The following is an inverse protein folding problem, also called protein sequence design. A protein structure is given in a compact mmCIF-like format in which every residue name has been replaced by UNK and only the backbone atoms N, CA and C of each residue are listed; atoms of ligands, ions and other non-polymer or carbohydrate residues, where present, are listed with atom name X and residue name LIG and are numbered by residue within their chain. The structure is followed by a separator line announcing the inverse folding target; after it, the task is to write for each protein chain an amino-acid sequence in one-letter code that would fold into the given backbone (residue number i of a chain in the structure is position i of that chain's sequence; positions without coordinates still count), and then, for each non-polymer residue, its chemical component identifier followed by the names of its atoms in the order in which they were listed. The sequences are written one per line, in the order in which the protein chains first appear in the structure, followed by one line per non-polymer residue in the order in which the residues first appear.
data_IF_411762169909
#
_entry.id   IF_411762169909
#
_cell.length_a   1.000
_cell.length_b   1.000
_cell.length_c   1.000
_cell.angle_alpha   90.00
_cell.angle_beta   90.00
_cell.angle_gamma   90.00
#
_symmetry.space_group_name_H-M   'P 1'
#
loop_
_entity.id
_entity.type
_entity.pdbx_description
1 polymer ?
#
# COMPACT_ATOMS: atom_id res chain seq x y z
N UNK A 1 4.22 28.57 -2.36
CA UNK A 1 3.88 27.02 -2.16
C UNK A 1 2.64 26.65 -1.67
N UNK A 2 1.95 25.91 -2.36
CA UNK A 2 0.67 25.10 -1.68
C UNK A 2 0.87 23.55 -1.82
N UNK A 3 0.13 23.20 -0.48
CA UNK A 3 0.37 21.78 -0.47
C UNK A 3 -0.90 21.17 -0.23
N UNK A 4 -1.24 20.03 -1.00
CA UNK A 4 -2.57 18.97 -0.66
C UNK A 4 -2.55 17.85 -0.02
N UNK A 5 -2.82 17.45 1.15
CA UNK A 5 -2.39 16.48 1.95
C UNK A 5 -4.01 15.63 1.90
N UNK A 6 -3.73 14.54 1.46
CA UNK A 6 -4.96 13.42 1.09
C UNK A 6 -4.76 12.46 1.70
N UNK A 7 -5.67 11.71 3.15
CA UNK A 7 -5.72 10.22 3.40
C UNK A 7 -6.73 10.43 3.69
N UNK A 8 -7.18 8.89 3.82
CA UNK A 8 -8.64 8.37 4.96
C UNK A 8 -8.65 8.18 5.93
N UNK A 9 -7.40 8.39 6.36
CA UNK A 9 -7.35 8.67 7.88
C UNK A 9 -7.64 9.47 8.63
N UNK A 10 -8.98 9.91 9.57
CA UNK A 10 -9.15 10.95 10.18
C UNK A 10 -8.45 10.99 11.28
N UNK A 11 -7.53 10.19 11.86
CA UNK A 11 -6.64 10.72 13.08
C UNK A 11 -5.35 11.03 12.13
N UNK A 12 -4.57 10.34 11.02
CA UNK A 12 -4.06 11.04 10.51
C UNK A 12 -3.76 12.49 10.10
N UNK A 13 -4.79 12.56 9.43
CA UNK A 13 -5.41 14.48 9.04
C UNK A 13 -5.37 15.20 10.09
N UNK A 14 -5.91 14.79 11.02
CA UNK A 14 -5.99 15.17 12.68
C UNK A 14 -4.56 15.70 12.84
N UNK A 15 -3.50 14.52 13.18
CA UNK A 15 -2.52 15.07 13.56
C UNK A 15 -1.41 15.93 12.62
N UNK A 16 -1.89 15.37 11.01
CA UNK A 16 -1.25 16.74 10.47
C UNK A 16 -1.90 18.20 10.26
N UNK A 17 -3.05 17.96 10.57
CA UNK A 17 -3.63 19.27 10.38
C UNK A 17 -3.25 20.18 11.71
N UNK A 18 -2.58 19.64 13.21
CA UNK A 18 -1.88 20.14 14.21
C UNK A 18 -0.44 20.45 13.76
N UNK A 19 0.13 19.46 12.98
CA UNK A 19 1.64 19.71 12.93
C UNK A 19 1.82 20.73 11.73
N UNK A 20 0.86 21.19 11.00
CA UNK A 20 0.97 21.94 9.72
C UNK A 20 0.49 22.73 10.02
N UNK A 21 -0.40 23.34 10.60
CA UNK A 21 -1.18 24.48 11.83
C UNK A 21 -0.22 26.04 11.29
N UNK A 22 1.24 26.10 11.53
CA UNK A 22 1.90 27.20 11.48
C UNK A 22 1.91 27.63 9.93
N UNK A 23 2.05 26.16 8.83
CA UNK A 23 1.62 26.83 7.45
C UNK A 23 0.57 27.42 6.67
N UNK A 24 -0.67 27.64 7.26
CA UNK A 24 -2.17 28.29 7.39
C UNK A 24 -2.46 27.89 6.01
N UNK A 25 -3.40 28.64 5.24
CA UNK A 25 -4.33 28.42 4.30
C UNK A 25 -2.86 27.77 3.16
N UNK A 26 -1.73 27.83 2.55
CA UNK A 26 -0.57 26.86 2.41
C UNK A 26 -0.51 25.64 2.49
N UNK A 27 -1.91 24.89 3.42
CA UNK A 27 -2.09 23.16 3.65
C UNK A 27 -3.31 23.58 3.02
N UNK A 28 -3.54 22.47 2.47
CA UNK A 28 -4.93 22.00 2.34
C UNK A 28 -5.53 20.54 2.34
N UNK A 29 -6.19 20.06 3.30
CA UNK A 29 -6.48 18.40 3.69
C UNK A 29 -7.47 18.48 3.08
N UNK A 30 -7.66 16.79 2.40
CA UNK A 30 -8.93 16.11 1.84
C UNK A 30 -8.97 15.17 2.53
N UNK A 31 -10.14 14.55 3.00
CA UNK A 31 -10.32 12.87 3.69
C UNK A 31 -10.70 12.33 2.59
N UNK A 32 -10.33 11.59 1.72
CA UNK A 32 -10.29 10.42 0.39
C UNK A 32 -9.50 9.71 0.27
N UNK A 33 -9.76 8.56 -0.46
CA UNK A 33 -8.48 7.43 -0.55
C UNK A 33 -7.49 8.13 -1.68
N UNK A 34 -6.37 7.97 -1.81
CA UNK A 34 -5.52 8.48 -2.67
C UNK A 34 -6.02 7.75 -4.27
N UNK A 35 -6.84 6.73 -4.41
CA UNK A 35 -6.89 6.66 -5.76
C UNK A 35 -7.86 7.48 -6.21
N UNK A 36 -8.77 8.26 -5.55
CA UNK A 36 -9.51 9.60 -6.11
C UNK A 36 -8.44 10.75 -5.76
N UNK A 37 -6.72 10.83 -6.52
CA UNK A 37 -6.31 11.70 -6.23
C UNK A 37 -6.06 13.30 -7.54
N UNK A 38 -7.23 12.85 -9.05
CA UNK A 38 -7.32 13.70 -9.15
C UNK A 38 -8.40 14.03 -9.52
N UNK A 39 -9.49 13.65 -8.56
CA UNK A 39 -10.96 14.49 -8.85
C UNK A 39 -10.39 15.37 -7.24
N UNK A 40 -10.05 14.91 -6.08
CA UNK A 40 -9.40 15.73 -5.36
C UNK A 40 -8.51 16.59 -4.90
N UNK A 41 -7.79 16.78 -5.98
CA UNK A 41 -6.85 17.67 -6.28
C UNK A 41 -7.61 19.18 -7.06
N UNK A 42 -8.26 18.65 -7.90
CA UNK A 42 -9.25 19.32 -9.11
C UNK A 42 -10.91 20.03 -8.74
N UNK A 43 -10.91 19.16 -7.60
CA UNK A 43 -12.19 19.96 -6.48
C UNK A 43 -11.27 20.56 -5.44
N UNK A 44 -9.87 20.77 -5.26
CA UNK A 44 -9.16 22.41 -4.57
C UNK A 44 -8.76 23.52 -5.78
N UNK A 45 -8.88 22.73 -7.11
CA UNK A 45 -8.81 24.58 -8.69
C UNK A 45 -7.55 24.18 -7.97
N UNK A 46 -6.53 23.41 -7.88
CA UNK A 46 -4.74 23.58 -7.48
C UNK A 46 -4.76 22.46 -8.81
N UNK A 47 -5.43 22.07 -9.66
CA UNK A 47 -4.75 20.91 -10.55
C UNK A 47 -4.56 22.00 -12.52
N UNK A 48 -3.00 21.95 -12.90
CA UNK A 48 -2.62 21.16 -12.78
C UNK A 48 -1.38 21.35 -11.70
N UNK A 49 -0.50 20.15 -11.16
CA UNK A 49 0.48 20.17 -10.11
C UNK A 49 1.63 20.21 -10.30
N UNK A 50 3.18 20.85 -9.42
CA UNK A 50 3.89 20.48 -9.81
C UNK A 50 4.71 19.10 -9.56
N UNK A 51 4.31 18.54 -8.65
CA UNK A 51 4.54 17.40 -8.00
C UNK A 51 3.58 16.32 -7.36
N UNK A 52 3.99 14.63 -7.39
CA UNK A 52 3.21 13.90 -6.44
C UNK A 52 3.98 13.40 -5.75
N UNK A 53 3.37 12.91 -4.63
CA UNK A 53 4.41 12.55 -3.51
C UNK A 53 3.24 11.46 -2.51
N UNK A 54 3.37 10.21 -2.99
CA UNK A 54 2.69 9.08 -2.77
C UNK A 54 4.06 8.20 -1.72
N UNK A 55 3.64 8.62 -0.22
CA UNK A 55 4.14 7.57 0.84
C UNK A 55 2.90 6.53 1.39
N UNK A 56 2.93 5.18 0.50
CA UNK A 56 1.83 4.50 0.85
C UNK A 56 1.69 3.30 1.75
N UNK A 57 0.98 2.69 2.39
CA UNK A 57 0.95 1.59 3.41
C UNK A 57 0.15 2.41 4.59
N UNK A 58 0.88 1.62 5.96
CA UNK A 58 -0.09 1.98 6.71
C UNK A 58 1.18 2.81 7.60
N UNK A 59 0.64 3.88 8.47
CA UNK A 59 1.31 4.87 9.08
C UNK A 59 1.96 4.20 10.44
N UNK A 60 2.94 4.95 11.00
CA UNK A 60 3.66 4.14 12.79
C UNK A 60 2.41 4.35 13.65
N UNK A 61 1.46 5.62 13.68
CA UNK A 61 0.34 5.68 14.39
C UNK A 61 -0.62 3.84 14.41
N UNK A 62 -1.01 3.58 12.88
CA UNK A 62 -1.67 2.93 12.82
C UNK A 62 -1.31 1.03 13.50
N UNK A 63 0.32 1.02 13.31
CA UNK A 63 0.95 0.06 13.80
C UNK A 63 1.06 -0.06 15.00
N UNK A 64 1.31 1.24 15.99
CA UNK A 64 1.53 1.42 17.34
C UNK A 64 0.35 1.31 18.03
N UNK A 65 -0.91 1.37 17.22
CA UNK A 65 -2.14 1.51 18.33
C UNK A 65 -3.08 0.39 18.29
N UNK A 66 -2.57 -0.39 19.00
CA UNK A 66 -3.15 -1.58 19.41
C UNK A 66 -4.28 -2.02 19.25
N UNK A 67 -5.66 -0.78 19.30
CA UNK A 67 -7.40 -0.92 18.81
C UNK A 67 -7.16 -1.15 17.52
N UNK A 68 -6.86 -0.36 16.48
CA UNK A 68 -6.14 -0.96 14.73
C UNK A 68 -6.52 -1.95 14.53
N UNK A 69 -5.76 -2.94 15.19
CA UNK A 69 -5.49 -4.43 14.55
C UNK A 69 -4.21 -4.69 13.69
N UNK A 70 -3.44 -3.60 13.24
CA UNK A 70 -2.64 -4.18 12.25
C UNK A 70 -1.37 -4.82 12.99
N UNK A 71 -1.06 -4.83 14.01
CA UNK A 71 0.16 -5.71 14.95
C UNK A 71 -0.71 -6.90 15.55
N UNK A 72 0.28 -7.75 15.18
CA UNK A 72 -0.12 -9.27 15.82
C UNK A 72 1.15 -8.86 17.64
N UNK A 73 1.57 -8.22 17.79
CA UNK A 73 2.67 -7.34 18.99
C UNK A 73 1.79 -7.35 20.14
N UNK A 74 0.26 -7.40 20.18
CA UNK A 74 -1.19 -6.85 21.09
C UNK A 74 -2.08 -7.90 20.84
N UNK A 75 -2.73 -8.25 21.44
CA UNK A 75 -3.80 -9.04 21.13
C UNK A 75 -5.09 -8.17 21.14
N UNK A 76 -5.52 -8.09 19.79
CA UNK A 76 -6.69 -6.64 19.67
C UNK A 76 -7.69 -7.02 19.08
N UNK A 77 -8.63 -6.61 18.61
CA UNK A 77 -9.69 -6.13 17.73
C UNK A 77 -9.30 -6.76 16.19
N UNK A 78 -9.73 -7.33 15.67
CA UNK A 78 -8.97 -8.06 14.23
C UNK A 78 -9.90 -6.84 13.03
N UNK A 79 -9.26 -5.48 13.51
CA UNK A 79 -9.67 -5.17 12.21
C UNK A 79 -8.93 -4.51 11.15
N UNK A 80 -7.76 -3.55 11.23
CA UNK A 80 -7.16 -3.58 9.67
C UNK A 80 -7.66 -2.38 8.70
N UNK A 81 -8.51 -1.91 9.50
CA UNK A 81 -9.54 -0.27 8.57
C UNK A 81 -8.62 0.46 8.82
N UNK A 82 -7.96 1.10 7.41
CA UNK A 82 -7.63 2.45 7.26
C UNK A 82 -8.50 3.42 7.43
N UNK A 83 -9.71 3.35 6.82
CA UNK A 83 -11.06 4.29 6.99
C UNK A 83 -11.95 3.55 7.76
N UNK A 84 -11.82 4.33 8.92
CA UNK A 84 -12.98 3.27 9.83
C UNK A 84 -14.69 3.62 9.53
N UNK A 85 -14.75 4.70 8.25
CA UNK A 85 -16.23 4.18 7.51
C UNK A 85 -16.61 3.55 7.12
N UNK A 86 -15.67 2.69 6.41
CA UNK A 86 -15.84 1.15 5.64
C UNK A 86 -16.54 -0.14 6.76
N UNK A 87 -17.54 -1.02 5.65
CA UNK A 87 -17.49 -1.94 6.87
C UNK A 87 -16.35 -3.62 7.54
N UNK A 88 -16.19 -3.17 6.50
CA UNK A 88 -15.41 -4.53 6.03
C UNK A 88 -14.14 -4.43 6.96
N UNK A 89 -13.89 -5.63 8.02
CA UNK A 89 -12.99 -5.59 8.68
C UNK A 89 -11.79 -6.78 8.57
N UNK A 90 -10.53 -6.73 9.02
CA UNK A 90 -9.97 -7.96 9.04
C UNK A 90 -10.62 -9.46 9.32
N UNK A 91 -11.28 -9.26 10.66
CA UNK A 91 -12.47 -9.95 11.12
C UNK A 91 -13.76 -10.51 10.29
N UNK A 92 -13.72 -10.00 9.83
CA UNK A 92 -15.09 -10.12 8.66
C UNK A 92 -14.34 -11.25 7.46
N UNK A 93 -13.39 -10.57 6.97
CA UNK A 93 -12.95 -11.84 5.71
C UNK A 93 -12.74 -12.70 6.16
N UNK A 94 -12.30 -13.19 8.10
CA UNK A 94 -11.54 -14.60 8.29
C UNK A 94 -12.41 -15.41 8.32
N UNK A 95 -14.03 -14.44 8.90
CA UNK A 95 -15.07 -15.42 9.26
C UNK A 95 -16.13 -15.74 8.27
N UNK A 96 -15.95 -14.99 7.14
CA UNK A 96 -17.10 -15.01 6.15
C UNK A 96 -16.23 -15.70 5.02
N UNK A 97 -15.29 -15.36 4.49
CA UNK A 97 -15.04 -16.07 3.20
C UNK A 97 -14.63 -17.71 3.18
N UNK A 98 -14.89 -18.00 1.96
CA UNK A 98 -14.27 -19.32 1.89
C UNK A 98 -13.37 -19.89 1.86
N UNK A 99 -13.01 -21.29 2.06
CA UNK A 99 -11.08 -21.69 2.16
C UNK A 99 -10.06 -20.83 0.58
N UNK A 100 -11.06 -21.27 -0.30
CA UNK A 100 -10.28 -21.00 -1.21
C UNK A 100 -9.95 -19.67 -1.24
N UNK A 101 -11.00 -18.72 -1.27
CA UNK A 101 -10.85 -17.17 -1.41
C UNK A 101 -9.79 -16.56 -0.50
N UNK A 102 -9.67 -17.02 1.01
CA UNK A 102 -8.64 -17.34 1.65
C UNK A 102 -7.13 -17.58 1.47
N UNK A 103 -7.29 -18.73 0.98
CA UNK A 103 -5.95 -19.09 0.27
C UNK A 103 -5.59 -18.22 -1.10
N UNK A 104 -6.33 -17.50 -1.38
CA UNK A 104 -5.96 -16.71 -2.40
C UNK A 104 -5.44 -15.33 -2.12
N UNK A 105 -6.17 -14.96 -1.04
CA UNK A 105 -5.52 -13.90 -0.48
C UNK A 105 -4.37 -14.05 0.24
N UNK A 106 -4.00 -15.09 0.49
CA UNK A 106 -2.64 -15.44 1.40
C UNK A 106 -1.43 -15.59 0.20
N UNK A 107 -2.13 -16.18 -0.74
CA UNK A 107 -1.09 -16.64 -1.83
C UNK A 107 -0.53 -15.09 -2.63
N UNK A 108 -1.72 -14.46 -2.63
CA UNK A 108 -1.42 -13.22 -3.69
C UNK A 108 -0.53 -11.83 -3.34
N UNK A 109 -1.49 -11.92 -2.29
CA UNK A 109 -1.07 -10.53 -1.47
C UNK A 109 -0.28 -10.46 -0.09
N UNK A 110 -0.23 -11.90 0.34
CA UNK A 110 1.18 -12.61 1.46
C UNK A 110 2.22 -12.90 0.70
N UNK A 111 2.22 -13.49 -0.93
CA UNK A 111 3.29 -14.35 -1.39
C UNK A 111 3.72 -15.41 -0.05
N UNK A 112 2.28 -15.74 0.44
CA UNK A 112 2.66 -17.06 1.51
C UNK A 112 2.94 -18.52 1.72
N UNK A 113 3.85 -18.80 1.11
CA UNK A 113 3.75 -20.38 0.83
C UNK A 113 2.66 -21.50 1.28
N UNK A 114 2.03 -21.49 2.48
CA UNK A 114 1.41 -22.04 3.51
C UNK A 114 -0.38 -21.18 3.45
N UNK A 115 -0.28 -20.85 2.22
CA UNK A 115 -1.49 -19.94 1.98
C UNK A 115 -2.86 -21.36 2.08
N UNK A 116 -2.73 -22.62 1.65
CA UNK A 116 -3.69 -23.17 1.86
C UNK A 116 -3.98 -24.03 3.29
N UNK A 117 -2.87 -24.26 3.96
CA UNK A 117 -3.38 -24.87 5.29
C UNK A 117 -3.57 -23.79 6.20
N UNK A 118 -2.96 -22.53 5.85
CA UNK A 118 -3.28 -21.69 6.89
C UNK A 118 -4.98 -21.16 6.79
N UNK A 119 -5.68 -21.29 5.89
CA UNK A 119 -6.99 -21.07 5.27
C UNK A 119 -7.63 -22.20 6.00
N UNK A 120 -7.68 -23.37 5.28
CA UNK A 120 -7.85 -24.57 6.26
C UNK A 120 -7.96 -24.47 7.48
N UNK A 121 -7.48 -24.14 8.32
CA UNK A 121 -6.81 -23.75 9.88
C UNK A 121 -7.93 -22.87 10.22
N UNK A 122 -8.09 -21.57 9.72
CA UNK A 122 -9.13 -20.59 9.53
C UNK A 122 -10.17 -21.49 9.59
N UNK A 123 -10.65 -21.90 8.80
CA UNK A 123 -11.92 -22.13 8.18
C UNK A 123 -12.35 -23.70 9.59
N UNK A 124 -11.45 -24.28 10.26
CA UNK A 124 -11.75 -25.22 10.84
C UNK A 124 -11.89 -24.49 12.36
N UNK A 125 -11.19 -23.45 12.30
CA UNK A 125 -11.15 -22.79 13.94
C UNK A 125 -12.17 -21.83 13.67
N UNK A 126 -12.53 -21.30 13.00
CA UNK A 126 -13.77 -20.57 12.68
C UNK A 126 -15.36 -21.20 12.81
N UNK A 127 -15.24 -22.44 12.89
CA UNK A 127 -16.45 -22.99 13.13
C UNK A 127 -16.95 -23.76 14.22
N UNK A 128 -16.09 -23.32 15.06
CA UNK A 128 -16.23 -23.30 16.44
C UNK A 128 -16.31 -22.28 17.31
N UNK A 129 -15.48 -21.44 17.33
CA UNK A 129 -16.05 -19.91 17.66
C UNK A 129 -14.94 -18.80 16.09
N UNK A 130 -16.58 -18.22 16.50
CA UNK A 130 -15.61 -16.66 15.39
C UNK A 130 -14.22 -16.05 15.84
N UNK A 131 -13.17 -15.98 15.01
CA UNK A 131 -12.72 -15.10 15.55
C UNK A 131 -12.15 -13.91 15.03
N UNK A 132 -11.90 -13.67 16.08
CA UNK A 132 -11.90 -11.82 16.72
C UNK A 132 -10.80 -11.16 16.87
N UNK A 133 -9.85 -11.74 17.05
CA UNK A 133 -8.43 -10.74 17.57
C UNK A 133 -7.21 -11.45 16.89
N UNK A 134 -6.53 -10.20 17.18
CA UNK A 134 -4.96 -10.38 16.52
C UNK A 134 -4.35 -11.56 17.10
N UNK A 135 -5.03 -12.00 18.49
CA UNK A 135 -3.75 -13.62 18.92
C UNK A 135 -4.15 -14.47 18.67
N UNK A 136 -5.32 -15.01 18.40
CA UNK A 136 -6.35 -15.77 18.09
C UNK A 136 -6.07 -16.29 17.00
N UNK A 137 -5.89 -15.05 15.84
CA UNK A 137 -5.11 -15.38 14.24
C UNK A 137 -4.07 -16.13 14.51
N UNK A 138 -2.94 -14.95 15.18
CA UNK A 138 -1.59 -15.36 15.36
C UNK A 138 -1.12 -17.08 15.67
N UNK A 139 -2.16 -17.79 16.04
CA UNK A 139 -2.17 -18.64 17.24
C UNK A 139 -2.19 -19.29 15.87
N UNK A 140 -3.52 -19.43 15.18
CA UNK A 140 -3.62 -20.44 13.89
C UNK A 140 -2.97 -20.26 13.10
N UNK A 141 -2.07 -19.36 12.81
CA UNK A 141 -1.16 -19.31 11.70
C UNK A 141 -0.24 -19.82 12.31
N UNK A 142 0.83 -19.80 13.36
CA UNK A 142 1.61 -20.54 14.15
C UNK A 142 1.51 -21.83 14.15
N UNK A 143 -0.03 -22.57 14.47
CA UNK A 143 -0.14 -24.18 14.28
C UNK A 143 -0.08 -24.70 12.75
N UNK A 144 -0.59 -23.76 12.05
CA UNK A 144 -0.73 -23.98 10.69
C UNK A 144 0.85 -24.00 9.68
N UNK A 145 1.44 -23.33 10.08
CA UNK A 145 2.95 -23.29 9.91
C UNK A 145 4.14 -24.16 10.04
N UNK A 146 4.65 -25.31 9.70
CA UNK A 146 5.62 -26.09 10.43
C UNK A 146 7.00 -25.73 11.27
N UNK A 147 6.82 -25.58 12.63
CA UNK A 147 7.50 -25.74 13.55
C UNK A 147 9.25 -24.59 12.84
N UNK A 148 9.88 -25.78 12.20
CA UNK A 148 10.94 -25.47 11.48
C UNK A 148 11.24 -23.92 10.72
N UNK A 149 10.02 -23.26 10.80
CA UNK A 149 9.60 -22.13 9.37
C UNK A 149 9.47 -20.65 10.95
N UNK A 150 9.40 -21.06 11.81
CA UNK A 150 9.25 -20.09 13.04
C UNK A 150 10.38 -19.39 13.47
N UNK A 151 11.54 -20.08 13.44
CA UNK A 151 12.78 -19.12 13.54
C UNK A 151 13.18 -18.16 12.75
N UNK A 152 12.40 -17.92 11.55
CA UNK A 152 13.10 -17.53 10.57
C UNK A 152 13.01 -15.59 10.75
N UNK A 153 13.74 -14.72 10.06
CA UNK A 153 13.91 -13.46 10.04
C UNK A 153 12.97 -12.45 10.09
N UNK A 154 11.59 -13.59 9.53
CA UNK A 154 10.20 -12.37 9.49
C UNK A 154 9.38 -13.94 10.55
N UNK A 155 8.29 -13.11 11.43
CA UNK A 155 7.35 -13.96 11.81
C UNK A 155 6.51 -14.49 11.05
N UNK A 156 5.73 -15.82 11.12
CA UNK A 156 5.10 -16.52 10.20
C UNK A 156 3.76 -15.63 10.25
N UNK A 157 3.36 -14.88 11.23
CA UNK A 157 2.06 -14.39 10.86
C UNK A 157 2.16 -13.03 9.94
N UNK A 158 2.91 -12.66 9.78
CA UNK A 158 3.93 -11.02 9.11
C UNK A 158 3.07 -11.20 7.78
N UNK A 159 3.19 -12.29 6.88
CA UNK A 159 2.48 -12.39 5.40
C UNK A 159 1.09 -12.44 5.46
N UNK A 160 0.64 -12.99 6.35
CA UNK A 160 -0.55 -13.18 6.76
C UNK A 160 -1.22 -11.93 7.22
N UNK A 161 -0.85 -11.30 7.72
CA UNK A 161 -1.44 -9.60 8.44
C UNK A 161 -1.08 -8.70 7.02
N UNK A 162 -0.38 -9.24 6.43
CA UNK A 162 0.26 -7.92 5.02
C UNK A 162 -1.04 -8.05 4.20
N UNK A 163 -1.31 -9.57 3.77
CA UNK A 163 -2.13 -9.86 2.80
C UNK A 163 -3.86 -9.68 3.46
N UNK A 164 -4.17 -9.86 4.72
CA UNK A 164 -5.18 -9.44 5.01
C UNK A 164 -5.47 -7.77 4.99
N UNK A 165 -4.73 -7.06 5.21
CA UNK A 165 -4.38 -6.11 5.67
C UNK A 165 -4.86 -5.08 4.11
N UNK A 166 -4.13 -5.45 2.93
CA UNK A 166 -3.80 -5.22 1.24
C UNK A 166 -5.86 -5.51 0.84
N UNK A 167 -6.01 -6.62 1.47
CA UNK A 167 -7.60 -6.89 1.14
C UNK A 167 -8.56 -5.98 1.95
N UNK A 168 -8.54 -5.76 3.17
CA UNK A 168 -9.11 -4.92 3.69
C UNK A 168 -9.71 -3.53 2.96
N UNK A 169 -8.36 -3.18 2.79
CA UNK A 169 -8.45 -1.59 2.33
C UNK A 169 -7.86 -1.80 0.84
N UNK A 170 -8.45 -2.75 0.04
CA UNK A 170 -8.14 -2.63 -1.42
C UNK A 170 -6.50 -1.73 -2.12
N UNK A 171 -5.61 -2.32 -1.24
CA UNK A 171 -4.51 -1.12 -1.36
C UNK A 171 -3.89 -1.04 -2.91
N UNK A 172 -3.66 -2.25 -3.53
CA UNK A 172 -3.09 -2.46 -4.57
C UNK A 172 -3.99 -1.65 -6.15
N UNK A 173 -5.34 -1.86 -5.57
CA UNK A 173 -6.19 -1.12 -7.04
C UNK A 173 -6.17 0.11 -6.52
N UNK A 174 -5.81 0.49 -5.31
CA UNK A 174 -6.08 1.70 -5.09
C UNK A 174 -4.92 2.65 -5.79
N UNK A 175 -3.99 1.64 -5.56
CA UNK A 175 -2.30 2.45 -5.69
C UNK A 175 -2.22 2.45 -7.35
N UNK A 176 -2.89 1.26 -8.07
CA UNK A 176 -2.95 1.63 -9.45
C UNK A 176 -3.63 2.66 -10.20
N UNK A 177 -4.71 3.22 -9.21
CA UNK A 177 -6.12 4.24 -9.52
C UNK A 177 -5.05 5.37 -9.20
N UNK A 178 -4.06 5.34 -8.32
CA UNK A 178 -3.95 6.64 -7.60
C UNK A 178 -2.50 7.00 -8.40
N UNK A 179 -1.68 6.06 -8.97
CA UNK A 179 -0.92 6.42 -10.46
C UNK A 179 -0.97 6.89 -11.34
N UNK A 180 -1.99 6.79 -11.73
CA UNK A 180 -3.25 7.00 -13.39
C UNK A 180 -3.30 8.44 -13.01
N UNK A 181 -4.13 8.82 -11.67
CA UNK A 181 -5.00 10.00 -11.62
C UNK A 181 -3.94 10.92 -10.90
N UNK A 182 -2.55 10.22 -10.35
CA UNK A 182 -1.33 11.36 -10.13
C UNK A 182 -0.90 11.71 -10.95
N UNK A 183 -0.14 10.87 -12.11
CA UNK A 183 0.47 11.47 -13.73
C UNK A 183 -0.25 12.08 -13.99
N UNK A 184 -1.64 11.77 -14.55
CA UNK A 184 -2.63 12.97 -15.00
C UNK A 184 -2.67 14.22 -14.98
N UNK A 185 -2.84 14.64 -13.40
CA UNK A 185 -3.18 15.98 -12.78
C UNK A 185 -1.45 16.61 -12.85
N UNK A 186 -0.40 15.99 -13.20
CA UNK A 186 0.52 16.56 -13.26
C UNK A 186 1.21 17.62 -14.81
N UNK A 187 1.85 18.54 -14.10
CA UNK A 187 1.93 19.30 -15.79
C UNK A 187 3.36 19.06 -16.04
N UNK A 188 3.58 19.63 -17.39
CA UNK A 188 4.71 18.98 -18.10
C UNK A 188 6.37 19.53 -17.17
N UNK A 189 7.00 18.71 -16.77
CA UNK A 189 8.14 18.68 -16.18
C UNK A 189 7.46 18.61 -14.87
N UNK A 190 6.25 17.95 -14.42
CA UNK A 190 5.98 18.00 -13.26
C UNK A 190 6.48 16.48 -12.88
N UNK A 191 6.62 16.31 -11.35
CA UNK A 191 7.35 14.93 -10.44
C UNK A 191 6.47 14.66 -9.96
N UNK A 192 6.19 12.81 -9.98
CA UNK A 192 5.71 11.71 -9.24
C UNK A 192 6.93 11.34 -8.70
N UNK A 193 6.74 11.08 -6.89
CA UNK A 193 7.32 9.88 -6.77
C UNK A 193 6.90 9.32 -5.63
N UNK A 194 6.78 7.67 -5.60
CA UNK A 194 6.60 7.12 -4.64
C UNK A 194 6.95 5.67 -4.01
N UNK A 195 7.12 5.92 -2.78
CA UNK A 195 7.73 5.26 -1.73
C UNK A 195 6.62 4.18 -1.12
N UNK A 196 7.45 2.71 -1.37
CA UNK A 196 6.62 1.46 -1.46
C UNK A 196 7.11 0.86 0.05
N UNK A 197 6.96 -0.21 0.69
CA UNK A 197 7.18 -1.07 1.59
C UNK A 197 7.40 -2.90 1.32
N UNK A 198 6.50 -3.12 0.30
CA UNK A 198 6.52 -4.40 -0.34
C UNK A 198 6.34 -4.60 -1.48
N UNK A 199 6.84 -6.26 -2.49
CA UNK A 199 7.01 -6.27 -3.41
C UNK A 199 6.53 -6.21 -4.32
N UNK A 200 4.85 -6.10 -3.85
CA UNK A 200 3.31 -5.69 -4.75
C UNK A 200 3.64 -4.59 -5.12
N UNK A 201 3.61 -3.79 -4.06
CA UNK A 201 3.91 -1.96 -4.65
C UNK A 201 4.66 -1.81 -5.37
N UNK A 202 5.80 -2.21 -5.16
CA UNK A 202 7.12 -2.07 -5.97
C UNK A 202 7.01 -2.48 -7.16
N UNK A 203 6.77 -3.69 -7.75
CA UNK A 203 6.48 -3.97 -8.98
C UNK A 203 5.18 -3.33 -9.84
N UNK A 204 3.95 -2.69 -8.83
CA UNK A 204 2.89 -2.00 -9.82
C UNK A 204 3.69 -1.10 -10.26
N UNK A 205 3.91 0.19 -8.68
CA UNK A 205 4.77 1.09 -9.75
C UNK A 205 6.09 1.16 -10.60
N UNK A 206 6.97 0.16 -10.37
CA UNK A 206 7.74 -0.02 -11.65
C UNK A 206 7.04 -0.67 -12.95
N UNK A 207 6.34 -1.36 -12.91
CA UNK A 207 5.47 -1.36 -14.51
C UNK A 207 4.92 -0.01 -14.70
N UNK A 208 3.93 0.52 -13.65
CA UNK A 208 3.24 2.22 -14.37
C UNK A 208 4.07 3.24 -14.87
N UNK A 209 5.34 3.24 -14.27
CA UNK A 209 6.46 4.15 -14.36
C UNK A 209 7.03 3.36 -15.64
N UNK A 210 7.31 2.34 -15.71
CA UNK A 210 8.38 1.96 -17.27
C UNK A 210 7.46 2.24 -18.25
N UNK A 211 5.86 1.22 -18.22
CA UNK A 211 5.12 1.89 -18.90
C UNK A 211 4.65 3.24 -19.40
N UNK A 212 4.83 4.37 -18.66
CA UNK A 212 4.45 5.69 -18.97
C UNK A 212 5.75 6.28 -20.16
N UNK A 213 7.01 5.92 -19.67
CA UNK A 213 8.60 5.71 -20.01
C UNK A 213 8.57 5.08 -21.17
N UNK A 214 7.93 4.15 -22.18
CA UNK A 214 8.00 3.59 -22.99
C UNK A 214 7.73 4.44 -23.99
N UNK A 215 8.59 5.04 -24.88
CA UNK A 215 8.47 4.93 -26.34
C UNK A 215 7.60 3.90 -27.48
N UNK A 216 8.93 3.53 -28.48
CA UNK A 216 7.68 2.92 -29.46
C UNK A 216 7.40 1.16 -28.98
N UNK A 217 6.22 0.72 -29.16
CA UNK A 217 5.55 -0.70 -28.52
C UNK A 217 5.91 -1.91 -29.76
N UNK A 218 6.63 -1.28 -30.92
CA UNK A 218 6.72 -2.18 -31.79
C UNK A 218 7.30 -3.68 -31.46
N UNK A 219 7.41 -4.48 -32.19
CA UNK A 219 8.00 -5.91 -32.35
C UNK A 219 9.67 -5.09 -32.62
N UNK A 220 10.92 -5.49 -31.52
CA UNK A 220 11.97 -5.43 -31.99
C UNK A 220 12.86 -5.17 -33.25
N UNK A 221 12.17 -6.33 -34.11
CA UNK A 221 12.79 -6.67 -35.16
C UNK A 221 11.53 -5.98 -36.31
N UNK A 222 10.82 -5.03 -36.46
CA UNK A 222 10.08 -3.82 -36.97
C UNK A 222 10.76 -2.81 -37.71
N UNK A 223 11.43 -2.99 -38.88
CA UNK A 223 12.28 -1.99 -39.52
C UNK A 223 11.75 -0.86 -39.41
N UNK A 224 10.45 -0.31 -39.36
CA UNK A 224 9.87 1.18 -38.85
C UNK A 224 8.64 1.11 -37.96
N UNK A 225 8.69 2.19 -37.18
CA UNK A 225 7.69 2.23 -36.39
C UNK A 225 6.49 2.63 -36.78
N UNK A 226 5.56 1.89 -36.64
CA UNK A 226 4.20 2.22 -37.22
C UNK A 226 3.60 2.68 -36.08
N UNK A 227 4.00 2.34 -34.48
CA UNK A 227 3.10 2.60 -33.53
C UNK A 227 2.09 3.87 -32.73
N UNK A 228 3.27 4.66 -33.62
CA UNK A 228 3.30 6.04 -33.01
C UNK A 228 3.43 6.82 -31.69
N UNK A 229 3.60 5.33 -30.86
CA UNK A 229 3.77 5.56 -28.84
C UNK A 229 5.15 6.24 -28.68
N UNK A 230 4.88 7.72 -28.29
CA UNK A 230 5.88 8.57 -27.36
C UNK A 230 5.80 8.24 -25.77
N UNK A 231 7.03 8.28 -25.49
CA UNK A 231 6.69 8.43 -23.82
C UNK A 231 5.82 9.29 -22.83
N UNK A 232 4.83 9.74 -22.51
CA UNK A 232 4.56 10.21 -21.54
C UNK A 232 5.28 10.82 -20.54
N UNK A 233 6.73 9.66 -20.21
CA UNK A 233 7.34 10.33 -18.75
C UNK A 233 9.02 10.35 -19.06
N UNK A 234 9.85 10.57 -18.44
CA UNK A 234 11.16 10.27 -18.04
C UNK A 234 11.18 9.63 -16.76
N UNK A 235 12.21 8.51 -16.68
CA UNK A 235 12.10 8.14 -15.68
C UNK A 235 13.46 8.57 -14.94
N UNK A 236 13.36 9.47 -13.66
CA UNK A 236 14.30 9.66 -12.53
C UNK A 236 15.19 8.18 -11.82
N UNK A 237 14.49 7.63 -11.91
CA UNK A 237 15.30 6.30 -10.97
C UNK A 237 14.89 5.15 -11.88
N UNK A 238 16.21 4.71 -12.41
CA UNK A 238 16.84 3.14 -13.13
C UNK A 238 16.04 2.10 -11.99
N UNK A 239 16.90 2.27 -11.08
CA UNK A 239 16.80 1.28 -10.23
C UNK A 239 15.53 1.99 -8.96
N UNK A 240 15.30 1.20 -7.81
CA UNK A 240 14.37 1.70 -7.01
C UNK A 240 15.99 1.96 -5.68
N UNK A 241 15.55 3.37 -5.22
CA UNK A 241 16.30 3.94 -4.00
C UNK A 241 15.99 3.41 -2.67
N UNK A 242 16.72 2.94 -1.99
CA UNK A 242 16.36 2.29 -0.74
C UNK A 242 17.24 3.22 0.01
N UNK A 243 17.13 3.07 1.61
CA UNK A 243 17.34 3.88 2.34
C UNK A 243 18.86 3.70 3.23
N UNK A 244 19.33 4.71 3.49
CA UNK A 244 20.81 4.23 3.76
C UNK A 244 21.28 3.76 5.09
N UNK A 245 22.35 3.21 5.45
CA UNK A 245 22.75 2.51 6.74
C UNK A 245 22.33 3.57 7.71
N UNK A 246 22.62 5.11 7.90
CA UNK A 246 22.35 5.70 8.69
C UNK A 246 21.22 6.26 9.09
N UNK A 247 20.14 6.05 7.72
CA UNK A 247 18.81 6.30 7.76
C UNK A 247 17.93 5.06 8.56
N UNK A 248 18.55 3.64 8.56
CA UNK A 248 18.49 2.24 8.83
C UNK A 248 18.41 2.49 10.50
N UNK A 249 19.40 3.14 10.65
CA UNK A 249 19.80 3.41 11.97
C UNK A 249 18.94 4.24 13.44
N UNK A 250 18.24 5.77 12.38
CA UNK A 250 17.42 6.00 12.61
C UNK A 250 16.22 6.06 12.74
N UNK A 251 15.75 4.85 11.68
CA UNK A 251 14.25 4.66 11.41
C UNK A 251 14.32 3.38 10.96
N UNK A 252 14.19 2.27 11.45
CA UNK A 252 13.92 1.15 11.36
C UNK A 252 13.08 0.63 10.42
N UNK A 253 12.05 1.29 10.32
CA UNK A 253 11.31 1.02 9.96
C UNK A 253 11.11 1.59 8.06
N UNK A 254 12.28 2.35 7.72
CA UNK A 254 12.75 2.39 6.39
C UNK A 254 13.14 1.09 5.93
N UNK A 255 13.28 0.27 6.37
CA UNK A 255 14.11 -1.16 6.05
C UNK A 255 13.36 -1.71 4.83
N UNK A 256 12.13 -1.62 4.57
CA UNK A 256 11.60 -2.72 3.15
C UNK A 256 11.47 -1.20 2.20
N UNK A 257 11.08 0.26 2.44
CA UNK A 257 11.03 1.26 1.39
C UNK A 257 12.23 1.14 0.65
N UNK A 258 11.32 1.37 -0.68
CA UNK A 258 11.77 1.67 -2.01
C UNK A 258 11.11 3.11 -2.97
N UNK A 259 11.86 3.86 -3.02
CA UNK A 259 11.41 4.83 -3.45
C UNK A 259 11.91 5.18 -5.10
N UNK A 260 11.00 5.29 -6.30
CA UNK A 260 10.49 5.04 -6.93
C UNK A 260 10.20 6.77 -7.76
N UNK A 261 10.84 7.20 -9.00
CA UNK A 261 10.44 8.42 -9.14
C UNK A 261 10.52 8.61 -10.85
N UNK A 262 9.02 9.42 -11.80
CA UNK A 262 9.38 10.23 -13.22
C UNK A 262 9.24 11.37 -12.89
N UNK A 263 9.66 11.87 -14.18
CA UNK A 263 8.51 13.61 -14.29
C UNK A 263 7.91 12.83 -15.96
N UNK A 264 7.05 14.34 -16.07
CA UNK A 264 6.12 14.18 -17.08
C UNK A 264 6.52 14.78 -18.19
N UNK A 265 6.69 14.39 -19.68
CA UNK A 265 7.18 15.11 -20.89
C UNK A 265 6.32 16.31 -21.00
#
# INVERSE_FOLDING_TARGET
NRVIGIDRDADALKAASEFLAPFGDRVVFVRDDFRNIREAVEGTGAAPVDGVLLDIGVSSYQLDNAERGFSFRFDSPLDMRMDTRQELTAATLVNTLGEDELERIFREFGEEAFARRIARAIAARRAAKPIETTGELTEIVLFAVPRKFHGGRVHPATKVFQALRIAVNDELESLKQGLAGGMGILKAGGKMAVITFHSLEDRIVKNAFREASTGCVCPPKFPICVCGHKPAARLLTRKAVTASVEELDMNPRARSAKLRAIEML
#
